data_IF_026594590036
#
_entry.id   IF_026594590036
#
_cell.length_a   1.000
_cell.length_b   1.000
_cell.length_c   1.000
_cell.angle_alpha   90.00
_cell.angle_beta   90.00
_cell.angle_gamma   90.00
#
_symmetry.space_group_name_H-M   'P 1'
#
loop_
_entity.id
_entity.type
_entity.pdbx_description
1 polymer ?
#
# COMPACT_ATOMS: atom_id res chain seq x y z
N UNK A 1 27.15 -5.95 0.70
CA UNK A 1 25.12 -6.01 0.73
C UNK A 1 24.57 -5.09 0.61
N UNK A 2 23.46 -5.47 -0.14
CA UNK A 2 22.28 -4.34 -0.48
C UNK A 2 21.51 -4.43 0.74
N UNK A 3 21.21 -2.74 1.15
CA UNK A 3 20.44 -2.59 2.01
C UNK A 3 18.71 -2.11 1.30
N UNK A 4 18.19 -2.69 2.23
CA UNK A 4 16.34 -2.71 1.54
C UNK A 4 15.68 -2.06 2.69
N UNK A 5 14.78 -1.50 2.60
CA UNK A 5 13.81 -0.82 3.30
C UNK A 5 12.72 -1.42 3.00
N UNK A 6 11.44 -1.70 3.68
CA UNK A 6 10.16 -2.05 3.36
C UNK A 6 9.12 -1.09 4.26
N UNK A 7 8.28 -0.22 3.25
CA UNK A 7 7.23 0.21 4.16
C UNK A 7 5.81 0.26 3.85
N UNK A 8 4.96 -0.30 4.76
CA UNK A 8 3.68 -0.52 4.95
C UNK A 8 2.87 0.38 5.48
N UNK A 9 2.20 0.78 4.22
CA UNK A 9 1.04 1.61 4.08
C UNK A 9 2.01 3.40 3.85
N UNK A 10 2.71 3.25 2.55
CA UNK A 10 3.35 3.99 2.10
C UNK A 10 2.94 5.99 1.91
N UNK A 11 1.42 5.84 1.75
CA UNK A 11 0.81 7.29 1.78
C UNK A 11 1.76 8.19 0.82
N UNK A 12 2.20 9.04 1.48
CA UNK A 12 2.79 10.69 1.25
C UNK A 12 4.03 9.90 0.72
N UNK A 13 4.66 8.96 1.31
CA UNK A 13 6.10 8.34 0.55
C UNK A 13 7.22 8.99 1.41
N UNK A 14 6.89 9.71 2.80
CA UNK A 14 7.76 10.28 3.90
C UNK A 14 8.59 9.56 4.40
N UNK A 15 8.49 8.67 4.11
CA UNK A 15 9.58 7.49 4.92
C UNK A 15 10.50 6.98 4.19
N UNK A 16 9.97 6.38 3.03
CA UNK A 16 10.70 6.06 1.32
C UNK A 16 11.97 6.92 1.54
N UNK A 17 11.36 8.28 1.47
CA UNK A 17 12.31 10.01 0.96
C UNK A 17 13.31 9.81 1.78
N UNK A 18 13.11 9.62 3.22
CA UNK A 18 14.09 9.49 4.47
C UNK A 18 15.07 8.39 4.76
N UNK A 19 14.41 6.98 4.29
CA UNK A 19 15.09 5.89 4.66
C UNK A 19 15.95 5.83 2.50
N UNK A 20 15.45 6.69 1.69
CA UNK A 20 16.66 6.16 0.66
C UNK A 20 17.79 6.82 1.20
N UNK A 21 18.21 8.03 2.26
CA UNK A 21 19.84 8.19 2.59
C UNK A 21 20.52 6.91 3.35
N UNK A 22 20.26 5.93 3.35
CA UNK A 22 20.78 4.76 3.92
C UNK A 22 20.68 3.72 3.19
N UNK A 23 19.80 3.02 2.74
CA UNK A 23 19.28 2.38 1.89
C UNK A 23 20.06 2.31 0.35
N UNK A 24 19.79 1.01 -0.13
CA UNK A 24 20.00 1.00 -1.94
C UNK A 24 18.46 0.96 -2.37
N UNK A 25 17.31 -0.02 -1.78
CA UNK A 25 16.16 0.51 -2.32
C UNK A 25 15.38 0.36 -1.44
N UNK A 26 13.87 0.88 -1.65
CA UNK A 26 12.74 1.04 -1.23
C UNK A 26 11.80 0.30 -1.71
N UNK A 27 10.71 -0.55 -1.01
CA UNK A 27 9.80 -1.60 -1.63
C UNK A 27 8.63 -0.97 -0.66
N UNK A 28 7.64 -0.30 -1.29
CA UNK A 28 6.43 0.54 -0.51
C UNK A 28 4.86 0.01 -0.90
N UNK A 29 4.27 -0.48 -0.20
CA UNK A 29 3.28 -0.91 -0.33
C UNK A 29 2.15 -0.25 0.01
N UNK A 30 1.42 0.38 -0.95
CA UNK A 30 -0.16 1.21 -0.64
C UNK A 30 -1.18 0.44 -1.18
N UNK A 31 -2.40 -0.07 -0.57
CA UNK A 31 -3.62 -0.35 -1.08
C UNK A 31 -4.55 0.65 -1.42
N UNK A 32 -4.16 1.27 -1.32
CA UNK A 32 -5.28 2.89 -1.65
C UNK A 32 -4.69 3.34 -2.99
N UNK A 33 -5.32 2.97 -3.99
CA UNK A 33 -5.64 3.52 -5.24
C UNK A 33 -5.21 5.24 -5.58
N UNK A 34 -5.70 6.42 -5.04
CA UNK A 34 -5.77 7.60 -4.46
C UNK A 34 -4.13 7.58 -4.20
N UNK A 35 -3.47 7.25 -2.94
CA UNK A 35 -2.40 7.10 -2.32
C UNK A 35 -1.65 6.55 -2.86
N UNK A 36 -1.53 5.84 -4.09
CA UNK A 36 -0.52 4.95 -4.89
C UNK A 36 -0.70 6.31 -6.18
N UNK A 37 -1.66 6.68 -6.44
CA UNK A 37 -1.18 7.26 -7.51
C UNK A 37 -0.22 8.95 -7.48
N UNK A 38 -0.90 8.92 -5.77
CA UNK A 38 0.36 10.14 -5.24
C UNK A 38 1.66 10.14 -5.24
N UNK A 39 1.82 8.35 -4.22
CA UNK A 39 2.99 8.53 -4.18
C UNK A 39 4.10 7.85 -5.68
N UNK A 40 3.43 7.07 -6.99
CA UNK A 40 3.95 6.76 -7.75
C UNK A 40 4.47 8.04 -8.61
N UNK A 41 3.70 9.22 -8.69
CA UNK A 41 4.19 10.77 -9.69
C UNK A 41 5.20 10.82 -8.56
N UNK A 42 5.24 10.73 -7.45
CA UNK A 42 6.42 11.57 -6.44
C UNK A 42 7.97 11.06 -7.15
N UNK A 43 7.90 9.71 -6.85
CA UNK A 43 8.71 8.57 -7.26
C UNK A 43 8.78 8.04 -8.70
N UNK A 44 7.94 8.77 -9.35
CA UNK A 44 8.26 8.14 -10.88
C UNK A 44 9.29 8.36 -11.75
N UNK A 45 10.33 8.88 -11.42
CA UNK A 45 11.87 8.67 -12.13
C UNK A 45 12.63 8.30 -11.26
N UNK A 46 12.26 7.35 -9.70
CA UNK A 46 13.34 6.62 -8.90
C UNK A 46 13.61 5.37 -8.81
N UNK A 47 14.69 4.65 -9.73
CA UNK A 47 14.76 3.15 -9.83
C UNK A 47 14.91 2.85 -8.82
N UNK A 48 15.05 3.18 -7.48
CA UNK A 48 15.50 2.88 -6.31
C UNK A 48 14.31 2.53 -5.50
N UNK A 49 12.98 3.30 -6.05
CA UNK A 49 11.71 3.07 -5.36
C UNK A 49 10.92 2.38 -6.33
N UNK A 50 10.68 0.86 -5.14
CA UNK A 50 9.29 -0.26 -5.59
C UNK A 50 8.29 -0.32 -5.29
N UNK A 51 7.51 0.37 -6.18
CA UNK A 51 5.46 0.75 -5.32
C UNK A 51 4.76 -0.53 -5.68
N UNK A 52 3.88 -0.54 -4.69
CA UNK A 52 2.95 -2.39 -5.07
C UNK A 52 1.58 -1.71 -4.53
N UNK A 53 0.46 -1.36 -5.64
CA UNK A 53 -0.94 -1.17 -5.32
C UNK A 53 -1.25 -2.49 -4.44
N UNK A 54 -1.09 -3.04 -3.45
CA UNK A 54 -1.54 -3.70 -2.79
C UNK A 54 -1.17 -3.81 -1.03
N UNK A 55 -2.44 -4.40 0.09
CA UNK A 55 -1.62 -4.32 0.94
C UNK A 55 -0.88 -5.62 1.61
N UNK A 56 -0.14 -5.86 2.65
CA UNK A 56 0.43 -7.38 3.03
C UNK A 56 -0.97 -7.77 4.02
N UNK A 57 -0.98 -8.86 3.68
CA UNK A 57 -2.08 -9.50 4.70
C UNK A 57 -1.21 -11.23 4.96
N UNK A 58 -1.88 -12.19 5.54
CA UNK A 58 -1.48 -13.36 6.21
C UNK A 58 -1.79 -14.44 4.87
N UNK A 59 -3.03 -14.34 4.13
CA UNK A 59 -3.47 -14.65 2.89
C UNK A 59 -4.13 -13.80 1.63
N UNK A 60 -3.50 -14.10 0.16
CA UNK A 60 -4.12 -13.67 -0.81
C UNK A 60 -5.48 -13.27 -0.59
N UNK A 61 -6.21 -12.00 -0.50
CA UNK A 61 -7.69 -11.71 -0.40
C UNK A 61 -7.76 -10.75 -1.16
N UNK A 62 -9.17 -10.22 -1.17
CA UNK A 62 -9.59 -8.91 -2.00
C UNK A 62 -10.92 -8.44 -0.66
N UNK A 63 -10.56 -7.34 0.21
CA UNK A 63 -10.90 -6.87 1.19
C UNK A 63 -11.41 -5.39 1.09
N UNK A 64 -12.94 -4.82 0.65
CA UNK A 64 -13.28 -3.59 0.54
C UNK A 64 -12.44 -2.48 1.67
N UNK A 65 -12.02 -1.47 1.28
CA UNK A 65 -11.28 -0.15 2.03
C UNK A 65 -12.36 0.49 2.05
N UNK A 66 -12.57 1.48 2.94
CA UNK A 66 -13.40 2.42 3.45
C UNK A 66 -12.44 3.68 3.48
N UNK A 67 -13.21 5.19 3.73
CA UNK A 67 -12.15 5.84 4.15
C UNK A 67 -10.71 6.23 3.60
N UNK A 68 -10.66 6.00 2.08
CA UNK A 68 -10.00 6.22 1.39
C UNK A 68 -8.67 7.33 1.12
N UNK A 69 -7.68 7.44 1.87
CA UNK A 69 -6.94 8.86 1.87
C UNK A 69 -7.04 9.82 3.03
N UNK A 70 -7.45 9.27 3.96
CA UNK A 70 -8.04 9.09 5.14
C UNK A 70 -6.62 8.85 6.23
N UNK A 71 -6.12 9.87 7.27
CA UNK A 71 -4.70 9.56 7.97
C UNK A 71 -5.06 7.65 8.47
N UNK A 72 -6.25 7.88 8.84
CA UNK A 72 -6.32 6.35 9.30
C UNK A 72 -7.24 5.31 8.35
N UNK A 73 -7.11 5.38 7.03
CA UNK A 73 -7.40 4.27 6.43
C UNK A 73 -7.54 2.71 6.61
N UNK A 74 -8.97 2.52 6.97
CA UNK A 74 -9.15 0.68 7.66
C UNK A 74 -9.68 0.26 7.23
N UNK A 75 -9.06 -0.98 7.53
CA UNK A 75 -9.48 -2.16 6.68
C UNK A 75 -10.32 -2.96 8.20
N UNK A 76 -11.05 -3.02 8.07
CA UNK A 76 -12.12 -3.53 8.93
C UNK A 76 -12.74 -5.16 8.88
N UNK A 77 -12.69 -6.07 9.18
CA UNK A 77 -12.73 -6.79 9.97
C UNK A 77 -13.80 -7.52 10.17
N UNK A 78 -14.53 -6.93 10.55
CA UNK A 78 -16.05 -6.66 11.14
C UNK A 78 -17.53 -5.48 10.97
N UNK A 79 -16.74 -4.77 9.98
CA UNK A 79 -17.87 -3.61 9.29
C UNK A 79 -19.58 -4.08 8.95
N UNK A 80 -18.75 -5.34 8.28
CA UNK A 80 -20.10 -6.21 8.24
C UNK A 80 -21.53 -6.27 8.66
N UNK A 81 -20.87 -6.56 9.97
CA UNK A 81 -21.54 -6.96 11.46
C UNK A 81 -22.48 -5.45 11.69
N UNK A 82 -21.86 -4.19 11.57
CA UNK A 82 -22.24 -2.97 12.37
C UNK A 82 -23.45 -2.33 11.92
N UNK A 83 -23.82 -2.35 9.93
CA UNK A 83 -24.38 -1.12 9.93
C UNK A 83 -26.29 -1.81 9.58
N UNK A 84 -27.41 -1.89 10.99
CA UNK A 84 -28.57 -0.70 11.02
C UNK A 84 -27.81 0.93 10.85
N UNK A 85 -27.58 1.51 9.54
CA UNK A 85 -27.40 2.57 9.36
C UNK A 85 -26.70 3.13 8.11
N UNK A 86 -27.40 3.81 7.26
CA UNK A 86 -27.33 4.24 6.05
C UNK A 86 -25.64 5.21 6.06
N UNK A 87 -24.57 5.05 5.57
CA UNK A 87 -24.02 6.07 5.14
C UNK A 87 -23.55 5.57 3.19
N UNK A 88 -23.80 6.10 2.27
CA UNK A 88 -23.33 6.45 0.76
C UNK A 88 -21.85 6.45 1.05
N UNK A 89 -20.94 5.69 0.82
CA UNK A 89 -19.46 5.59 0.58
C UNK A 89 -18.55 4.95 -0.72
N UNK A 90 -17.96 5.95 -0.98
CA UNK A 90 -17.40 5.11 -2.29
C UNK A 90 -16.39 4.07 -2.21
N UNK A 91 -16.76 2.83 -3.08
CA UNK A 91 -16.31 1.60 -2.56
C UNK A 91 -15.35 1.76 -4.09
N UNK A 92 -14.20 1.13 -3.46
CA UNK A 92 -13.08 0.59 -3.91
C UNK A 92 -12.49 -0.77 -3.97
N UNK A 93 -12.33 -1.69 -4.47
CA UNK A 93 -11.96 -2.77 -4.85
C UNK A 93 -10.49 -2.94 -4.41
N UNK A 94 -9.91 -3.60 -3.48
CA UNK A 94 -8.85 -4.01 -2.93
C UNK A 94 -8.15 -5.17 -3.36
N UNK A 95 -6.85 -5.04 -3.98
CA UNK A 95 -6.42 -6.61 -4.55
C UNK A 95 -4.97 -6.66 -3.28
N UNK A 96 -5.13 -7.79 -2.62
CA UNK A 96 -4.54 -7.86 -1.32
C UNK A 96 -3.68 -9.29 -1.89
N UNK A 97 -1.91 -9.54 -2.18
CA UNK A 97 -1.25 -10.65 -2.14
C UNK A 97 -0.55 -10.79 -0.99
N UNK A 98 -0.53 -12.69 -1.30
CA UNK A 98 0.63 -13.44 0.10
C UNK A 98 1.89 -12.94 -0.47
N UNK A 99 2.66 -12.73 0.34
CA UNK A 99 3.67 -12.51 0.48
C UNK A 99 5.40 -13.50 -0.28
N UNK A 100 4.77 -14.54 -0.88
CA UNK A 100 5.14 -16.01 -1.82
C UNK A 100 5.42 -16.11 -2.60
N UNK A 101 4.17 -14.53 -2.88
CA UNK A 101 4.14 -14.14 -4.50
C UNK A 101 4.82 -13.59 -5.24
N UNK A 102 6.25 -12.98 -4.20
CA UNK A 102 6.95 -11.66 -5.07
C UNK A 102 7.06 -11.91 -6.10
N UNK A 103 7.36 -11.23 -7.56
CA UNK A 103 7.64 -11.18 -8.44
C UNK A 103 9.38 -11.13 -8.24
N UNK A 104 9.90 -12.41 -8.45
CA UNK A 104 11.88 -11.85 -8.22
C UNK A 104 11.95 -10.77 -8.92
N UNK A 105 13.07 -9.74 -8.65
CA UNK A 105 12.97 -8.67 -9.85
C UNK A 105 14.17 -9.80 -10.95
N UNK A 106 14.05 -10.05 -11.46
CA UNK A 106 14.85 -10.83 -12.99
C UNK A 106 16.33 -9.79 -12.92
N UNK A 107 17.31 -10.47 -12.49
CA UNK A 107 18.81 -9.67 -12.44
C UNK A 107 19.48 -9.43 -14.06
#
# INVERSE_FOLDING_TARGET
>A
MKTIYIDIGSRGGQQIEWALRSVDYAYGFEPSPLSYDEISRIFANNPKVILHPFGLWNQTCKIEMFNEGAAGGTIFRDYYQSKKGKAVQKKSRLNVKLSKAWPTAES
#
